data_IF_938257982394
#
_entry.id   IF_938257982394
#
_cell.length_a   1.000
_cell.length_b   1.000
_cell.length_c   1.000
_cell.angle_alpha   90.00
_cell.angle_beta   90.00
_cell.angle_gamma   90.00
#
_symmetry.space_group_name_H-M   'P 1'
#
loop_
_entity.id
_entity.type
_entity.pdbx_description
1 polymer ?
#
# COMPACT_ATOMS: atom_id res chain seq x y z
N UNK A 1 3.41 3.14 -26.52
CA UNK A 1 4.08 1.64 -26.21
C UNK A 1 4.30 1.81 -24.31
N UNK A 2 3.41 0.86 -23.57
CA UNK A 2 4.18 -0.49 -23.12
C UNK A 2 4.90 -0.55 -22.61
N UNK A 3 4.85 0.41 -21.32
CA UNK A 3 5.57 0.14 -20.27
C UNK A 3 4.96 -0.18 -18.55
N UNK A 4 3.23 -0.53 -18.43
CA UNK A 4 2.85 -0.83 -17.43
C UNK A 4 2.72 -2.28 -17.35
N UNK A 5 2.10 -2.69 -18.41
CA UNK A 5 1.99 -4.10 -18.70
C UNK A 5 2.99 -4.96 -18.57
N UNK A 6 4.55 -4.90 -18.06
CA UNK A 6 5.43 -5.57 -17.44
C UNK A 6 5.94 -5.35 -16.12
N UNK A 7 5.75 -4.55 -15.42
CA UNK A 7 5.78 -4.61 -14.01
C UNK A 7 4.65 -5.07 -13.55
N UNK A 8 3.47 -4.82 -13.73
CA UNK A 8 2.26 -5.70 -13.24
C UNK A 8 2.49 -7.03 -12.90
N UNK A 9 3.05 -7.40 -13.96
CA UNK A 9 3.80 -8.67 -14.54
C UNK A 9 4.92 -9.32 -13.32
N UNK A 10 5.46 -8.49 -13.33
CA UNK A 10 6.85 -8.66 -12.29
C UNK A 10 6.78 -8.84 -10.92
N UNK A 11 4.99 -7.64 -10.09
CA UNK A 11 4.62 -8.12 -9.20
C UNK A 11 3.97 -8.97 -8.86
N UNK A 12 3.17 -9.63 -10.23
CA UNK A 12 2.13 -11.31 -9.97
C UNK A 12 3.28 -11.85 -10.03
N UNK A 13 4.45 -12.03 -10.83
CA UNK A 13 5.92 -13.22 -10.50
C UNK A 13 6.59 -13.11 -9.75
N UNK A 14 6.34 -12.07 -8.78
CA UNK A 14 6.66 -12.02 -7.11
C UNK A 14 5.56 -12.64 -6.18
N UNK A 15 4.72 -12.13 -6.45
CA UNK A 15 3.87 -12.87 -4.91
C UNK A 15 3.58 -14.06 -5.12
N UNK A 16 3.40 -15.07 -6.90
CA UNK A 16 3.35 -16.48 -7.23
C UNK A 16 4.42 -16.93 -6.24
N UNK A 17 5.74 -16.35 -6.68
CA UNK A 17 7.12 -17.09 -6.19
C UNK A 17 7.14 -17.11 -4.53
N UNK A 18 6.90 -15.89 -4.03
CA UNK A 18 6.56 -15.76 -2.38
C UNK A 18 5.45 -16.76 -1.86
N UNK A 19 4.05 -16.98 -2.39
CA UNK A 19 3.47 -17.86 -2.17
C UNK A 19 4.13 -19.35 -2.45
N UNK A 20 4.19 -19.41 -3.58
CA UNK A 20 4.73 -20.75 -3.72
C UNK A 20 6.18 -21.20 -2.90
N UNK A 21 6.87 -20.33 -2.25
CA UNK A 21 7.81 -20.75 -0.88
C UNK A 21 7.45 -20.89 0.30
N UNK A 22 5.96 -20.38 0.66
CA UNK A 22 5.72 -20.23 1.72
C UNK A 22 5.08 -21.52 1.74
N UNK A 23 4.15 -21.91 1.12
CA UNK A 23 3.19 -22.82 0.61
C UNK A 23 4.22 -24.34 0.51
N UNK A 24 5.35 -24.14 0.11
CA UNK A 24 6.24 -25.40 -0.46
C UNK A 24 7.07 -25.94 1.01
N UNK A 25 7.16 -24.92 1.59
CA UNK A 25 8.25 -24.77 2.56
C UNK A 25 7.79 -25.83 4.45
N UNK A 26 8.42 -26.99 3.93
CA UNK A 26 8.25 -28.27 5.15
C UNK A 26 7.83 -27.91 6.49
N UNK A 27 9.13 -27.03 6.99
CA UNK A 27 8.65 -25.89 7.63
C UNK A 27 7.51 -25.32 8.23
N UNK A 28 7.08 -24.79 7.41
CA UNK A 28 5.80 -23.99 7.16
C UNK A 28 4.47 -24.97 7.34
N UNK A 29 4.71 -25.95 6.73
CA UNK A 29 3.45 -26.53 6.89
C UNK A 29 3.41 -27.36 8.04
N UNK A 30 5.03 -28.43 8.35
CA UNK A 30 4.43 -28.39 9.96
C UNK A 30 3.97 -27.83 11.18
N UNK A 31 4.60 -26.80 11.07
CA UNK A 31 3.76 -25.58 12.08
C UNK A 31 2.40 -25.54 11.94
N UNK A 32 1.87 -24.97 10.37
CA UNK A 32 0.18 -24.63 10.48
C UNK A 32 -0.67 -26.14 10.59
N UNK A 33 0.40 -27.37 10.38
CA UNK A 33 -0.61 -28.97 10.16
C UNK A 33 -0.56 -28.73 11.91
N UNK A 34 0.35 -28.79 13.13
CA UNK A 34 0.32 -28.29 14.09
C UNK A 34 -0.74 -27.74 14.63
N UNK A 35 -0.93 -26.25 14.53
CA UNK A 35 -1.51 -25.50 14.89
C UNK A 35 -3.54 -26.11 14.70
N UNK A 36 -3.24 -26.79 13.28
CA UNK A 36 -4.16 -27.21 13.11
C UNK A 36 -4.91 -28.12 13.85
N UNK A 37 -3.85 -29.25 14.57
CA UNK A 37 -4.07 -30.34 15.34
C UNK A 37 -4.23 -29.79 16.49
N UNK A 38 -3.95 -28.66 17.18
CA UNK A 38 -4.03 -28.26 18.46
C UNK A 38 -5.71 -27.78 19.10
N UNK A 39 -6.52 -27.73 17.76
CA UNK A 39 -7.84 -26.94 17.72
C UNK A 39 -8.58 -25.30 18.37
N UNK A 40 -6.82 -24.83 18.91
CA UNK A 40 -7.51 -23.69 19.53
C UNK A 40 -6.81 -23.20 18.43
N UNK A 41 -7.29 -22.29 17.90
CA UNK A 41 -7.23 -20.87 16.94
C UNK A 41 -7.24 -19.76 18.18
N UNK A 42 -5.84 -19.79 18.09
CA UNK A 42 -5.38 -18.24 19.64
C UNK A 42 -6.05 -17.14 18.02
N UNK A 43 -7.66 -16.58 18.73
CA UNK A 43 -7.58 -15.60 17.47
C UNK A 43 -6.80 -14.51 17.78
N UNK A 44 -6.03 -13.94 19.04
CA UNK A 44 -5.06 -13.48 18.55
C UNK A 44 -3.82 -13.28 17.69
N UNK A 45 -3.37 -14.27 17.39
CA UNK A 45 -2.50 -15.23 15.95
C UNK A 45 -3.44 -15.34 14.78
N UNK A 46 -4.71 -15.24 15.08
CA UNK A 46 -5.29 -15.61 13.55
C UNK A 46 -5.86 -14.32 13.46
N UNK A 47 -5.88 -13.42 14.28
CA UNK A 47 -6.48 -11.74 13.86
C UNK A 47 -4.81 -10.84 13.33
N UNK A 48 -3.56 -11.06 13.84
CA UNK A 48 -2.70 -11.08 13.47
C UNK A 48 -2.20 -11.34 11.75
N UNK A 49 -2.71 -12.80 11.79
CA UNK A 49 -2.67 -13.22 10.36
C UNK A 49 -3.51 -12.57 9.19
N UNK A 50 -4.58 -12.24 9.98
CA UNK A 50 -5.88 -11.15 8.95
C UNK A 50 -5.31 -10.42 9.20
N UNK A 51 -4.85 -9.26 10.00
CA UNK A 51 -3.92 -7.90 9.51
C UNK A 51 -3.45 -7.86 8.74
N UNK A 52 -1.80 -9.03 9.12
CA UNK A 52 -0.91 -9.42 8.01
C UNK A 52 -1.49 -9.26 6.55
N UNK A 53 -2.57 -10.06 6.05
CA UNK A 53 -3.13 -10.40 4.86
C UNK A 53 -3.64 -8.82 4.59
N UNK A 54 -4.33 -8.50 5.12
CA UNK A 54 -5.12 -7.47 4.98
C UNK A 54 -3.84 -6.00 4.70
N UNK A 55 -3.07 -6.10 5.70
CA UNK A 55 -1.94 -4.92 4.86
C UNK A 55 -1.17 -5.07 3.81
N UNK A 56 -1.02 -6.65 3.30
CA UNK A 56 -0.44 -7.41 2.13
C UNK A 56 -1.60 -6.91 0.77
N UNK A 57 -2.84 -7.28 1.17
CA UNK A 57 -3.76 -6.34 0.13
C UNK A 57 -4.25 -4.89 -0.13
N UNK A 58 -3.79 -4.44 1.05
CA UNK A 58 -4.12 -2.83 1.53
C UNK A 58 -2.99 -2.08 0.04
N UNK A 59 -1.83 -2.74 0.34
CA UNK A 59 -0.70 -2.44 -0.45
C UNK A 59 -0.49 -2.82 -1.57
N UNK A 60 -1.71 -3.74 -2.22
CA UNK A 60 -2.09 -4.15 -3.46
C UNK A 60 -3.34 -3.36 -4.00
N UNK A 61 -3.86 -2.09 -3.17
CA UNK A 61 -4.64 -1.32 -4.06
C UNK A 61 -4.04 -0.37 -4.92
N UNK A 62 -3.33 -0.53 -5.88
CA UNK A 62 -3.22 0.14 -7.32
C UNK A 62 -4.65 0.34 -8.09
N UNK A 63 -4.63 1.13 -8.16
CA UNK A 63 -6.28 1.72 -8.79
C UNK A 63 -6.37 0.97 -10.24
N UNK A 64 -7.46 -0.14 -9.37
CA UNK A 64 -8.03 -0.82 -11.00
C UNK A 64 -9.55 0.52 -11.25
N UNK A 65 -9.48 1.67 -12.08
CA UNK A 65 -10.59 2.04 -12.93
C UNK A 65 -10.35 1.58 -14.18
N UNK A 66 -11.79 0.56 -14.81
CA UNK A 66 -12.04 0.16 -15.88
C UNK A 66 -12.72 1.16 -16.46
N UNK A 67 -11.89 1.14 -17.83
CA UNK A 67 -12.03 1.38 -19.37
C UNK A 67 -13.21 2.82 -19.45
N UNK A 68 -13.20 2.75 -20.63
CA UNK A 68 -13.06 2.28 -22.36
C UNK A 68 -12.27 3.19 -23.51
N UNK A 69 -11.92 2.22 -23.95
CA UNK A 69 -11.59 2.33 -25.79
C UNK A 69 -10.12 3.07 -26.22
N UNK A 70 -9.96 2.62 -27.38
CA UNK A 70 -8.63 2.82 -28.11
C UNK A 70 -9.26 4.32 -29.40
N UNK A 71 -7.90 4.64 -29.99
CA UNK A 71 -6.74 4.51 -30.09
C UNK A 71 -5.59 5.33 -29.85
N UNK A 72 -4.36 4.97 -30.27
CA UNK A 72 -3.15 5.45 -30.55
C UNK A 72 -2.99 6.57 -31.48
N UNK A 73 -1.64 7.52 -30.56
CA UNK A 73 -0.61 8.34 -31.66
C UNK A 73 0.62 8.15 -30.82
N UNK A 74 1.52 8.81 -31.66
CA UNK A 74 2.90 8.91 -30.68
C UNK A 74 3.80 10.27 -30.83
N UNK A 75 4.78 10.32 -30.10
CA UNK A 75 5.59 11.66 -29.63
C UNK A 75 5.41 12.77 -28.83
N UNK A 76 6.49 13.00 -28.53
CA UNK A 76 7.94 14.06 -28.21
C UNK A 76 8.13 14.16 -26.39
N UNK A 77 9.05 14.18 -26.50
CA UNK A 77 10.08 14.89 -25.19
C UNK A 77 9.42 16.17 -24.90
N UNK A 78 9.12 15.99 -23.12
CA UNK A 78 8.76 17.80 -22.97
C UNK A 78 9.37 17.21 -21.17
N UNK A 79 9.45 18.62 -20.71
CA UNK A 79 10.29 18.55 -19.77
C UNK A 79 9.84 18.54 -18.60
N UNK A 80 10.27 17.49 -17.54
CA UNK A 80 9.76 17.41 -16.51
C UNK A 80 9.34 18.84 -15.62
N UNK A 81 8.25 19.09 -15.97
CA UNK A 81 7.63 20.17 -14.82
C UNK A 81 7.37 19.02 -13.22
N UNK A 82 8.14 19.30 -12.24
CA UNK A 82 7.13 18.47 -11.24
C UNK A 82 5.59 18.43 -11.50
N UNK A 83 5.23 18.00 -11.61
CA UNK A 83 3.73 17.72 -11.80
C UNK A 83 3.18 18.10 -9.97
N UNK A 84 2.71 19.39 -10.60
CA UNK A 84 1.66 19.85 -9.37
C UNK A 84 0.97 18.65 -8.80
N UNK A 85 1.44 17.29 -8.05
CA UNK A 85 0.84 16.39 -7.68
C UNK A 85 -0.36 16.94 -7.09
N UNK A 86 -1.86 16.80 -7.77
CA UNK A 86 -3.36 17.04 -7.16
C UNK A 86 -3.53 15.49 -6.02
N UNK A 87 -3.04 16.53 -4.62
CA UNK A 87 -2.89 16.09 -3.44
C UNK A 87 -4.57 15.86 -3.00
N UNK A 88 -5.38 14.74 -2.63
CA UNK A 88 -6.81 14.78 -1.84
C UNK A 88 -7.29 14.49 -0.67
N UNK A 89 -7.60 15.31 0.12
CA UNK A 89 -8.23 14.89 1.75
C UNK A 89 -10.14 14.42 1.49
N UNK A 90 -10.27 13.28 1.80
CA UNK A 90 -11.54 12.76 1.88
C UNK A 90 -12.46 13.08 1.03
N UNK A 91 -11.80 13.02 -0.60
CA UNK A 91 -11.91 12.73 -1.31
C UNK A 91 -12.42 13.88 -2.34
N UNK A 92 -11.92 15.13 -1.65
CA UNK A 92 -11.94 16.58 -1.89
C UNK A 92 -10.32 16.86 -2.51
N UNK A 93 -10.40 17.66 -3.21
CA UNK A 93 -8.85 18.30 -4.17
C UNK A 93 -8.45 19.64 -3.11
N UNK A 94 -7.06 19.45 -2.70
CA UNK A 94 -6.62 20.24 -2.11
C UNK A 94 -6.01 21.35 -2.75
N UNK A 95 -6.08 22.64 -2.38
CA UNK A 95 -5.92 23.72 -2.65
C UNK A 95 -4.50 24.24 -3.17
N UNK A 96 -3.81 25.04 -3.44
CA UNK A 96 -2.75 25.33 -3.64
C UNK A 96 -2.12 25.89 -1.98
N UNK A 97 -3.45 26.63 -1.40
CA UNK A 97 -2.78 27.40 -0.26
C UNK A 97 -2.56 26.46 0.88
N UNK A 98 -3.81 25.31 0.88
CA UNK A 98 -3.75 24.02 1.97
C UNK A 98 -2.43 23.24 1.68
N UNK A 99 -1.90 22.97 0.51
CA UNK A 99 -0.58 22.29 0.31
C UNK A 99 0.54 23.03 0.76
N UNK A 100 0.20 24.27 0.50
CA UNK A 100 1.66 25.16 1.40
C UNK A 100 1.49 24.92 2.17
N UNK A 101 0.16 25.41 3.00
CA UNK A 101 0.06 25.28 4.48
C UNK A 101 0.56 23.75 5.35
N UNK A 102 0.19 22.82 4.69
CA UNK A 102 0.70 21.28 4.50
C UNK A 102 2.35 21.41 5.18
N UNK A 103 3.20 21.69 3.77
CA UNK A 103 4.14 21.77 4.00
C UNK A 103 5.18 22.80 5.02
N UNK A 104 4.23 23.68 5.31
CA UNK A 104 4.90 24.37 6.28
C UNK A 104 4.77 24.09 7.57
N UNK A 105 3.17 23.57 7.99
CA UNK A 105 3.17 22.95 9.14
C UNK A 105 4.20 21.34 9.29
N UNK A 106 4.09 21.04 8.54
CA UNK A 106 4.91 19.81 8.91
C UNK A 106 6.83 19.82 8.92
N UNK A 107 7.20 20.58 8.09
CA UNK A 107 8.79 21.60 9.43
C UNK A 107 8.42 21.61 10.80
N UNK A 108 7.45 22.00 11.27
CA UNK A 108 7.49 22.76 12.23
C UNK A 108 7.03 22.22 13.53
N UNK A 109 5.83 20.80 12.77
CA UNK A 109 5.01 20.24 13.59
C UNK A 109 5.96 19.64 14.71
N UNK A 110 6.11 19.76 15.97
CA UNK A 110 6.47 18.56 16.94
C UNK A 110 5.61 17.45 17.29
N UNK A 111 5.39 16.19 16.23
CA UNK A 111 3.94 15.35 16.51
C UNK A 111 4.60 15.12 18.68
N UNK A 112 5.23 14.59 18.71
CA UNK A 112 5.45 14.03 20.12
C UNK A 112 5.12 15.39 21.17
N UNK A 113 4.89 16.39 21.13
CA UNK A 113 4.86 17.24 21.82
C UNK A 113 3.45 17.52 21.65
N UNK A 114 2.74 17.72 20.68
CA UNK A 114 1.21 17.81 20.22
C UNK A 114 0.75 16.68 21.06
N UNK A 115 1.31 15.26 21.13
CA UNK A 115 0.81 13.92 21.61
C UNK A 115 0.58 14.23 23.15
N UNK A 116 1.49 14.62 23.66
CA UNK A 116 1.68 15.08 24.85
C UNK A 116 0.64 16.44 25.53
N UNK A 117 0.76 17.04 25.16
CA UNK A 117 -0.17 18.14 25.80
C UNK A 117 -1.71 17.56 25.68
N UNK A 118 -1.99 16.49 24.65
CA UNK A 118 -2.98 16.18 24.06
C UNK A 118 -3.55 14.93 25.42
N UNK A 119 -2.44 14.69 25.90
CA UNK A 119 -2.84 13.66 27.27
C UNK A 119 -2.51 11.81 25.69
N UNK A 120 -2.38 12.07 25.06
CA UNK A 120 -2.51 10.83 24.16
C UNK A 120 -1.44 9.69 24.39
N UNK A 121 -0.01 10.47 24.58
CA UNK A 121 1.10 9.51 24.82
C UNK A 121 1.72 10.80 26.40
N UNK A 122 2.42 10.13 27.22
CA UNK A 122 2.90 9.90 28.30
C UNK A 122 4.28 10.62 28.27
#
# INVERSE_FOLDING_TARGET
>A
MSHSSGQDRDYEKLSKAITEAVLSSPKVKKIVSEIQQRDHICPQSFMVLVLKLQSLTEGFEVEVEEAPEKPKKKTRRSKKKIAEQTQYIDGEKLSKNEIEFEELISERFDTEEWLKKNGLIL
#
